data_IF_037262915595
#
_entry.id   IF_037262915595
#
_cell.length_a   1.000
_cell.length_b   1.000
_cell.length_c   1.000
_cell.angle_alpha   90.00
_cell.angle_beta   90.00
_cell.angle_gamma   90.00
#
_symmetry.space_group_name_H-M   'P 1'
#
loop_
_entity.id
_entity.type
_entity.pdbx_description
1 polymer ?
#
# COMPACT_ATOMS: atom_id res chain seq x y z
N UNK A 1 -0.67 1.26 27.52
CA UNK A 1 -0.03 1.49 26.10
C UNK A 1 -0.56 1.87 25.02
N UNK A 2 -0.81 3.43 24.70
CA UNK A 2 -1.48 3.44 23.45
C UNK A 2 -1.09 2.85 22.47
N UNK A 3 -2.11 2.31 21.28
CA UNK A 3 -1.08 1.70 19.86
C UNK A 3 -0.73 3.24 19.02
N UNK A 4 0.96 3.58 19.66
CA UNK A 4 1.25 3.99 18.21
C UNK A 4 0.75 4.07 17.01
N UNK A 5 -0.10 4.94 16.63
CA UNK A 5 -1.25 5.33 14.77
C UNK A 5 -0.23 5.77 14.17
N UNK A 6 0.58 4.40 13.58
CA UNK A 6 1.76 4.41 12.32
C UNK A 6 0.83 5.02 11.03
N UNK A 7 1.79 6.08 10.57
CA UNK A 7 1.34 6.26 9.00
C UNK A 7 1.97 5.93 8.06
N UNK A 8 1.06 4.85 6.99
CA UNK A 8 1.72 3.96 6.11
C UNK A 8 1.74 4.35 4.80
N UNK A 9 3.11 4.36 4.50
CA UNK A 9 3.58 4.81 3.06
C UNK A 9 3.45 3.21 2.28
N UNK A 10 3.24 3.18 0.79
CA UNK A 10 3.25 2.29 -0.14
C UNK A 10 4.21 2.80 -1.30
N UNK A 11 4.83 1.52 -1.12
CA UNK A 11 5.92 2.03 -2.64
C UNK A 11 5.44 0.15 -3.57
N UNK A 12 5.36 0.45 -4.88
CA UNK A 12 5.56 -0.53 -5.53
C UNK A 12 6.11 -0.21 -7.47
N UNK A 13 7.29 -1.16 -7.26
CA UNK A 13 7.63 -1.27 -8.45
C UNK A 13 6.83 -1.80 -9.72
N UNK A 14 6.62 -1.01 -10.51
CA UNK A 14 5.79 -1.77 -11.94
C UNK A 14 7.40 -1.26 -13.02
N UNK A 15 7.65 -2.51 -13.75
CA UNK A 15 8.21 -2.92 -15.32
C UNK A 15 7.58 -2.67 -15.96
N UNK A 16 8.06 -2.29 -17.00
CA UNK A 16 7.25 -1.53 -18.32
C UNK A 16 7.83 -2.75 -19.32
N UNK A 17 7.50 -2.33 -20.44
CA UNK A 17 8.22 -3.41 -21.83
C UNK A 17 9.14 -2.13 -21.93
N UNK A 18 9.99 -3.32 -23.02
CA UNK A 18 11.38 -2.78 -22.93
C UNK A 18 11.79 -1.70 -23.73
N UNK A 19 10.46 -0.69 -23.89
CA UNK A 19 10.62 0.83 -24.66
C UNK A 19 10.47 1.72 -23.64
N UNK A 20 9.45 1.51 -22.81
CA UNK A 20 9.42 2.50 -21.53
C UNK A 20 10.17 2.31 -20.36
N UNK A 21 10.62 3.54 -20.02
CA UNK A 21 11.34 3.12 -18.38
C UNK A 21 10.10 2.57 -17.55
N UNK A 22 10.69 1.54 -16.40
CA UNK A 22 9.64 1.14 -15.58
C UNK A 22 9.40 2.11 -14.51
N UNK A 23 8.14 1.99 -14.00
CA UNK A 23 7.39 3.49 -13.01
C UNK A 23 7.78 2.41 -11.50
N UNK A 24 7.87 3.79 -10.35
CA UNK A 24 7.76 3.33 -8.94
C UNK A 24 6.09 3.90 -8.81
N UNK A 25 5.18 3.39 -8.08
CA UNK A 25 4.07 4.12 -8.03
C UNK A 25 3.91 3.82 -6.25
N UNK A 26 3.77 5.18 -5.89
CA UNK A 26 3.99 5.15 -4.15
C UNK A 26 2.66 6.05 -4.16
N UNK A 27 2.01 5.94 -2.19
CA UNK A 27 1.43 6.66 -1.93
C UNK A 27 1.62 6.57 -0.24
N UNK A 28 1.21 8.24 0.58
CA UNK A 28 1.17 8.00 2.25
C UNK A 28 0.29 7.94 2.51
N UNK A 29 -0.56 7.13 3.28
CA UNK A 29 -1.47 7.13 4.78
C UNK A 29 -1.54 8.09 6.03
N UNK A 30 -1.77 8.62 6.75
CA UNK A 30 -2.32 8.97 8.17
C UNK A 30 -2.77 7.95 8.74
N UNK A 31 -3.02 8.31 9.89
CA UNK A 31 -3.94 6.67 10.70
C UNK A 31 -5.07 6.86 10.60
N UNK A 32 -5.73 7.77 9.98
CA UNK A 32 -7.21 7.22 9.59
C UNK A 32 -7.51 6.63 8.45
N UNK A 33 -5.81 6.82 7.39
CA UNK A 33 -6.15 6.34 6.20
C UNK A 33 -6.82 7.64 5.40
N UNK A 34 -6.80 8.35 5.78
CA UNK A 34 -6.49 9.84 4.53
C UNK A 34 -5.61 9.82 3.80
N UNK A 35 -5.08 10.83 2.59
CA UNK A 35 -3.77 10.45 1.98
C UNK A 35 -3.15 12.17 2.21
N UNK A 36 -1.91 11.55 3.04
CA UNK A 36 -0.82 12.93 3.13
C UNK A 36 -0.01 12.66 1.47
N UNK A 37 0.55 11.97 1.16
CA UNK A 37 0.57 11.77 -0.51
C UNK A 37 -0.42 11.01 -1.11
N UNK A 38 -1.20 12.09 -1.87
CA UNK A 38 -2.38 11.45 -3.22
C UNK A 38 -1.24 10.53 -4.07
N UNK A 39 -1.94 9.23 -4.18
CA UNK A 39 -1.33 7.90 -5.34
C UNK A 39 -0.66 8.61 -6.31
N UNK A 40 0.82 8.18 -6.79
CA UNK A 40 1.25 8.42 -8.01
C UNK A 40 2.41 7.98 -8.57
N UNK A 41 2.52 8.12 -9.64
CA UNK A 41 3.36 7.25 -10.27
C UNK A 41 4.65 8.19 -11.15
N UNK A 42 6.04 7.52 -11.14
CA UNK A 42 6.88 8.35 -11.79
C UNK A 42 7.77 7.35 -12.40
N UNK A 43 8.24 7.87 -13.63
CA UNK A 43 9.19 7.28 -14.52
C UNK A 43 10.52 7.08 -13.85
N UNK A 44 11.24 5.91 -13.89
CA UNK A 44 12.05 5.87 -13.14
C UNK A 44 13.52 5.70 -14.23
N UNK A 45 14.34 6.79 -13.85
CA UNK A 45 15.86 6.94 -14.83
C UNK A 45 16.82 6.92 -13.88
N UNK A 46 16.97 6.60 -12.61
CA UNK A 46 17.87 6.71 -11.28
C UNK A 46 16.94 5.92 -10.57
N UNK A 47 16.73 4.16 -9.82
CA UNK A 47 16.30 3.89 -8.65
C UNK A 47 16.72 4.51 -7.31
N UNK A 48 18.08 4.46 -7.24
CA UNK A 48 18.09 4.67 -5.89
C UNK A 48 18.11 6.72 -5.89
N UNK A 49 18.03 7.20 -6.66
CA UNK A 49 17.58 9.08 -6.85
C UNK A 49 16.42 8.99 -6.26
N UNK A 50 15.68 8.46 -7.24
CA UNK A 50 14.07 8.26 -7.00
C UNK A 50 13.52 7.70 -5.65
N UNK A 51 14.00 6.66 -5.43
CA UNK A 51 13.86 5.92 -4.21
C UNK A 51 13.87 7.02 -3.00
N UNK A 52 15.24 7.59 -2.54
CA UNK A 52 15.47 8.99 -1.71
C UNK A 52 14.51 9.66 -1.61
N UNK A 53 14.13 10.42 -2.92
CA UNK A 53 13.21 11.32 -3.09
C UNK A 53 11.86 11.24 -2.70
N UNK A 54 11.28 9.94 -3.00
CA UNK A 54 10.42 9.15 -2.28
C UNK A 54 10.24 9.21 -1.12
N UNK A 55 11.50 8.78 0.02
CA UNK A 55 11.46 8.33 0.63
C UNK A 55 11.59 9.84 1.75
N UNK A 56 12.24 10.74 1.01
CA UNK A 56 12.32 12.22 2.30
C UNK A 56 11.01 13.19 2.13
N UNK A 57 9.91 13.01 0.79
CA UNK A 57 9.29 13.47 0.90
C UNK A 57 8.39 12.77 1.74
N UNK A 58 8.11 11.20 2.01
CA UNK A 58 7.04 10.70 3.07
C UNK A 58 7.56 10.96 3.89
N UNK A 59 8.65 11.43 4.24
CA UNK A 59 9.44 11.77 5.95
C UNK A 59 9.48 13.49 6.58
N UNK A 60 9.08 14.24 5.29
CA UNK A 60 8.40 15.20 5.58
C UNK A 60 7.30 15.25 6.52
N UNK A 61 6.39 14.31 6.50
CA UNK A 61 5.10 14.25 7.12
C UNK A 61 5.31 13.34 8.58
N UNK A 62 6.29 12.98 9.20
CA UNK A 62 6.56 11.75 9.50
C UNK A 62 6.98 12.40 11.38
N UNK A 63 6.66 11.94 12.47
CA UNK A 63 6.57 12.67 13.92
C UNK A 63 6.82 11.65 14.79
N UNK A 64 7.43 11.80 15.94
CA UNK A 64 7.48 11.14 16.75
C UNK A 64 6.20 10.03 17.20
N UNK A 65 5.43 10.86 17.65
CA UNK A 65 4.30 10.56 17.77
C UNK A 65 3.77 10.39 16.56
N UNK A 66 3.80 10.12 15.07
CA UNK A 66 3.22 9.79 13.96
C UNK A 66 4.58 8.75 13.39
N UNK A 67 4.78 7.25 13.58
CA UNK A 67 6.34 6.87 13.13
C UNK A 67 5.48 6.04 11.72
N UNK A 68 6.27 6.70 10.43
CA UNK A 68 6.11 5.82 9.49
C UNK A 68 6.68 4.83 9.35
N UNK A 69 5.77 3.91 8.97
CA UNK A 69 5.78 2.09 7.94
C UNK A 69 5.66 2.55 6.42
N UNK A 70 6.62 2.26 6.62
CA UNK A 70 6.99 1.63 4.85
C UNK A 70 6.50 0.38 4.03
N UNK A 71 5.60 0.32 3.68
CA UNK A 71 5.50 -1.12 3.07
C UNK A 71 5.52 -1.35 1.21
N UNK A 72 6.06 -2.25 0.73
CA UNK A 72 6.47 -2.24 -0.75
C UNK A 72 6.27 -3.40 -1.15
N UNK A 73 5.89 -3.70 -2.42
CA UNK A 73 5.86 -4.42 -3.23
C UNK A 73 7.15 -4.89 -4.36
N UNK A 74 7.71 -5.54 -4.14
CA UNK A 74 9.46 -5.53 -5.66
C UNK A 74 8.82 -7.19 -6.04
N UNK A 75 9.28 -7.47 -6.76
CA UNK A 75 9.67 -9.35 -7.47
C UNK A 75 9.85 -10.10 -6.24
N UNK A 76 9.36 -11.34 -6.50
CA UNK A 76 9.91 -12.26 -5.69
C UNK A 76 11.33 -12.97 -6.64
N UNK A 77 12.33 -12.98 -5.53
CA UNK A 77 13.82 -13.36 -5.70
C UNK A 77 13.98 -14.86 -5.99
N UNK A 78 13.24 -15.61 -5.94
CA UNK A 78 13.25 -16.97 -5.53
C UNK A 78 12.58 -17.10 -7.14
N UNK A 79 11.78 -16.56 -7.56
CA UNK A 79 11.19 -16.82 -9.18
C UNK A 79 12.44 -16.77 -10.45
N UNK A 80 13.21 -17.45 -10.99
CA UNK A 80 14.45 -16.68 -12.06
C UNK A 80 13.51 -16.59 -13.10
N UNK A 81 14.02 -15.50 -13.50
CA UNK A 81 13.87 -15.08 -14.90
C UNK A 81 13.29 -13.24 -14.77
N UNK A 82 13.74 -12.47 -13.32
CA UNK A 82 13.31 -11.29 -13.30
C UNK A 82 14.22 -9.80 -13.87
N UNK A 83 13.67 -8.98 -14.61
CA UNK A 83 14.83 -8.05 -14.79
C UNK A 83 15.63 -7.56 -13.79
N UNK A 84 17.31 -7.17 -14.65
CA UNK A 84 18.12 -6.89 -13.61
C UNK A 84 17.62 -5.84 -12.78
N UNK A 85 16.71 -4.74 -13.04
CA UNK A 85 16.33 -3.64 -12.58
C UNK A 85 15.35 -3.75 -10.91
N UNK A 86 14.44 -5.30 -11.65
CA UNK A 86 13.75 -5.47 -10.25
C UNK A 86 14.64 -5.74 -9.16
N UNK A 87 15.55 -6.68 -9.36
CA UNK A 87 16.37 -6.91 -8.58
C UNK A 87 17.00 -5.86 -8.02
N UNK A 88 17.71 -4.72 -8.65
CA UNK A 88 18.54 -3.63 -7.77
C UNK A 88 17.39 -2.85 -7.49
N UNK A 89 15.88 -2.75 -7.42
CA UNK A 89 14.95 -2.14 -6.68
C UNK A 89 14.91 -2.44 -5.53
N UNK A 90 14.32 -4.22 -5.21
CA UNK A 90 14.64 -5.09 -4.46
C UNK A 90 15.77 -4.67 -3.27
N UNK A 91 16.43 -4.87 -3.40
CA UNK A 91 17.12 -4.86 -2.71
C UNK A 91 17.99 -3.80 -2.44
N UNK A 92 17.88 -2.29 -3.35
CA UNK A 92 18.13 -0.59 -2.70
C UNK A 92 16.82 -0.70 -1.61
N UNK A 93 15.44 -0.37 -2.21
CA UNK A 93 14.61 -0.13 -1.20
C UNK A 93 14.50 -0.94 0.35
N UNK A 94 14.72 -2.23 0.25
CA UNK A 94 15.12 -3.12 1.62
C UNK A 94 16.25 -1.93 2.47
N UNK A 95 17.27 -1.71 1.78
CA UNK A 95 18.45 -1.37 2.46
C UNK A 95 18.38 -0.24 2.96
N UNK A 96 17.21 0.73 2.20
CA UNK A 96 17.22 2.47 2.27
C UNK A 96 16.59 2.17 3.48
N UNK A 97 15.32 1.99 3.58
CA UNK A 97 14.12 1.16 4.85
C UNK A 97 15.18 0.65 5.85
N UNK A 98 15.90 -0.05 5.84
CA UNK A 98 16.68 -0.51 6.91
C UNK A 98 17.07 0.59 7.82
N UNK A 99 18.02 1.33 6.85
CA UNK A 99 19.29 2.39 7.02
C UNK A 99 18.60 3.42 7.77
N UNK A 100 16.44 3.89 7.55
CA UNK A 100 16.42 5.11 7.87
C UNK A 100 15.30 4.41 9.18
N UNK A 101 15.60 3.08 9.74
CA UNK A 101 14.52 2.57 10.46
C UNK A 101 12.99 2.61 10.30
N UNK A 102 12.90 2.13 9.18
CA UNK A 102 11.15 2.90 8.43
C UNK A 102 10.80 1.04 7.93
N UNK A 103 11.48 0.14 8.16
CA UNK A 103 11.65 -1.29 7.78
C UNK A 103 11.37 -1.83 9.07
N UNK A 104 9.83 -2.50 8.74
CA UNK A 104 9.00 -3.60 9.89
C UNK A 104 9.12 -4.62 9.34
N UNK A 105 8.90 -5.48 10.19
CA UNK A 105 8.64 -6.73 10.09
C UNK A 105 8.02 -7.28 8.98
N UNK A 106 8.10 -8.11 8.08
CA UNK A 106 7.34 -7.90 7.15
C UNK A 106 6.48 -6.75 6.00
N UNK A 107 7.52 -5.81 6.15
CA UNK A 107 7.21 -4.76 5.19
C UNK A 107 7.10 -4.90 3.77
N UNK A 108 7.66 -6.10 3.55
CA UNK A 108 7.09 -6.88 1.98
C UNK A 108 6.23 -7.04 2.10
N UNK A 109 5.35 -7.29 0.80
CA UNK A 109 4.11 -7.80 0.29
C UNK A 109 4.96 -9.02 -0.92
N UNK A 110 5.47 -10.41 -0.50
CA UNK A 110 5.56 -11.63 -1.03
C UNK A 110 4.86 -11.24 -2.16
N UNK A 111 3.25 -11.49 -2.47
CA UNK A 111 2.32 -11.93 -3.15
C UNK A 111 1.05 -10.80 -3.07
N UNK A 112 0.75 -10.26 -4.65
CA UNK A 112 -0.92 -9.37 -4.80
C UNK A 112 -1.49 -10.48 -4.31
N UNK A 113 -2.96 -9.65 -4.40
CA UNK A 113 -4.97 -10.25 -4.17
C UNK A 113 -4.63 -11.15 -5.53
N UNK A 114 -5.69 -12.00 -5.54
CA UNK A 114 -5.93 -12.60 -6.81
C UNK A 114 -6.79 -11.91 -7.81
N UNK A 115 -7.15 -12.35 -8.85
CA UNK A 115 -8.09 -11.58 -9.43
C UNK A 115 -9.37 -11.07 -8.91
N UNK A 116 -9.87 -12.13 -7.86
CA UNK A 116 -11.53 -12.26 -7.37
C UNK A 116 -10.64 -11.18 -6.31
N UNK A 117 -10.22 -11.52 -5.41
CA UNK A 117 -9.46 -10.73 -4.27
C UNK A 117 -9.38 -9.44 -4.31
N UNK A 118 -8.52 -8.93 -5.54
CA UNK A 118 -8.83 -7.66 -6.01
C UNK A 118 -9.50 -6.91 -6.36
N UNK A 119 -10.71 -7.69 -7.27
CA UNK A 119 -12.02 -7.05 -7.44
C UNK A 119 -13.15 -6.81 -6.21
N UNK A 120 -13.24 -7.29 -5.56
CA UNK A 120 -13.21 -7.83 -4.06
C UNK A 120 -13.05 -6.00 -3.43
N UNK A 121 -11.70 -6.34 -3.04
CA UNK A 121 -11.18 -5.21 -2.86
C UNK A 121 -11.05 -3.75 -3.62
N UNK A 122 -11.09 -3.66 -4.91
CA UNK A 122 -11.55 -2.40 -5.41
C UNK A 122 -12.73 -2.28 -5.41
N UNK A 123 -14.38 -2.90 -5.43
CA UNK A 123 -15.34 -2.40 -4.68
C UNK A 123 -15.85 -1.84 -3.18
N UNK A 124 -14.53 -2.92 -2.64
CA UNK A 124 -14.73 -2.12 -1.30
C UNK A 124 -13.94 -0.80 -0.67
N UNK A 125 -13.11 -0.31 -1.67
CA UNK A 125 -12.89 0.93 -1.62
C UNK A 125 -13.85 2.04 -2.70
N UNK A 126 -14.22 1.75 -3.11
CA UNK A 126 -15.16 2.23 -4.50
C UNK A 126 -16.17 3.07 -3.68
N UNK A 127 -16.79 1.51 -2.70
CA UNK A 127 -18.19 2.45 -1.55
C UNK A 127 -17.54 2.99 -0.54
N UNK A 128 -15.84 3.09 -0.45
CA UNK A 128 -15.81 3.59 0.66
C UNK A 128 -15.01 5.00 0.09
N UNK A 129 -15.56 5.57 -0.72
CA UNK A 129 -15.05 6.83 -1.54
C UNK A 129 -13.46 6.93 -1.72
N UNK A 130 -13.14 5.97 -1.97
CA UNK A 130 -12.17 5.86 -2.65
C UNK A 130 -12.01 5.84 -4.03
N UNK A 131 -11.47 6.83 -4.73
CA UNK A 131 -11.76 6.89 -6.09
C UNK A 131 -10.47 5.50 -6.99
N UNK A 132 -10.87 4.26 -7.84
CA UNK A 132 -10.04 3.72 -8.24
C UNK A 132 -10.39 3.47 -9.09
N UNK A 133 -11.48 3.33 -9.94
CA UNK A 133 -12.17 3.53 -11.26
C UNK A 133 -12.17 4.55 -12.77
N UNK A 134 -11.39 5.58 -11.73
CA UNK A 134 -10.89 6.40 -12.86
C UNK A 134 -9.57 5.67 -13.86
N UNK A 135 -10.17 5.92 -15.57
CA UNK A 135 -9.31 5.38 -16.45
C UNK A 135 -7.56 5.87 -16.06
N UNK A 136 -6.87 4.83 -16.08
CA UNK A 136 -5.15 4.95 -15.40
C UNK A 136 -5.34 4.96 -13.76
N UNK A 137 -6.46 4.97 -13.20
CA UNK A 137 -5.96 5.33 -11.68
C UNK A 137 -6.09 3.55 -11.02
N UNK A 138 -6.37 2.79 -11.94
CA UNK A 138 -6.42 1.33 -11.06
C UNK A 138 -5.34 0.68 -10.49
N UNK A 139 -3.48 1.12 -10.34
CA UNK A 139 -3.06 0.88 -9.31
C UNK A 139 -3.40 1.51 -7.54
N UNK A 140 -4.26 2.39 -7.78
CA UNK A 140 -4.27 2.76 -6.27
C UNK A 140 -4.60 1.61 -5.59
N UNK A 141 -5.83 1.49 -5.98
CA UNK A 141 -6.16 -0.40 -5.71
C UNK A 141 -4.81 -1.06 -4.97
N UNK A 142 -3.69 -1.31 -5.90
CA UNK A 142 -2.49 -1.83 -5.17
C UNK A 142 -1.97 -1.07 -4.36
N UNK A 143 -2.21 0.09 -4.55
CA UNK A 143 -1.21 1.02 -3.04
C UNK A 143 -1.62 0.47 -2.24
N UNK A 144 -3.43 0.74 -1.86
CA UNK A 144 -4.22 0.50 -0.76
C UNK A 144 -3.60 -0.78 -0.23
N UNK A 145 -3.80 -1.99 -0.99
CA UNK A 145 -3.37 -3.35 -0.92
C UNK A 145 -1.69 -3.50 -0.20
N UNK A 146 -0.92 -3.21 -0.55
CA UNK A 146 0.13 -2.94 -0.22
C UNK A 146 0.08 -2.05 1.15
N UNK A 147 -0.20 -0.32 1.44
CA UNK A 147 -0.08 0.02 2.83
C UNK A 147 -0.74 -0.60 4.10
N UNK A 148 -2.11 -1.57 3.67
CA UNK A 148 -3.28 -2.24 4.23
C UNK A 148 -2.34 -3.60 4.46
N UNK A 149 -1.40 -4.27 3.53
CA UNK A 149 -0.79 -5.51 4.20
C UNK A 149 -1.83 -6.52 3.54
N UNK A 150 -2.81 -6.10 2.45
CA UNK A 150 -3.54 -6.85 2.13
C UNK A 150 -3.23 -8.28 1.61
N UNK A 151 -3.38 -9.51 2.10
CA UNK A 151 -3.34 -10.95 1.65
C UNK A 151 -4.27 -11.25 1.40
N UNK A 152 -4.41 -12.54 0.44
CA UNK A 152 -5.52 -13.52 0.61
C UNK A 152 -6.12 -13.77 1.93
N UNK A 153 -5.40 -13.86 3.09
CA UNK A 153 -5.63 -14.48 4.56
C UNK A 153 -6.42 -13.16 4.93
N UNK A 154 -6.20 -12.01 4.36
CA UNK A 154 -5.98 -10.56 4.91
C UNK A 154 -6.72 -9.55 4.58
N UNK A 155 -7.48 -9.07 3.38
CA UNK A 155 -7.94 -9.15 2.91
C UNK A 155 -9.30 -8.31 3.62
N UNK A 156 -10.42 -9.32 3.59
CA UNK A 156 -11.46 -9.21 4.75
C UNK A 156 -10.92 -8.07 5.88
N UNK A 157 -9.97 -8.46 6.64
CA UNK A 157 -8.70 -7.61 7.77
C UNK A 157 -8.53 -6.12 7.18
N UNK A 158 -8.11 -5.92 6.03
CA UNK A 158 -7.90 -4.25 5.36
C UNK A 158 -9.29 -3.79 5.07
N UNK A 159 -10.10 -4.62 4.55
CA UNK A 159 -11.44 -4.16 4.24
C UNK A 159 -12.21 -3.82 5.22
N UNK A 160 -12.11 -3.91 6.47
CA UNK A 160 -12.44 -3.60 7.66
C UNK A 160 -11.89 -2.99 8.30
N UNK A 161 -10.72 -2.64 8.39
CA UNK A 161 -9.87 -1.66 9.09
C UNK A 161 -10.08 -0.17 7.99
N UNK A 162 -10.47 -0.48 7.14
CA UNK A 162 -10.54 0.50 5.93
C UNK A 162 -12.03 1.01 6.21
N UNK A 163 -13.16 0.10 6.39
CA UNK A 163 -14.33 0.68 6.82
C UNK A 163 -14.60 1.50 8.27
N UNK A 164 -13.83 0.92 9.03
CA UNK A 164 -14.03 1.29 10.49
C UNK A 164 -13.23 2.62 10.33
N UNK A 165 -12.16 2.63 9.80
CA UNK A 165 -11.65 4.35 9.42
C UNK A 165 -12.48 5.16 8.88
N UNK A 166 -13.29 4.73 7.85
CA UNK A 166 -14.40 5.73 7.31
C UNK A 166 -15.58 5.98 8.43
N UNK A 167 -15.98 5.55 9.23
CA UNK A 167 -16.96 5.38 9.99
C UNK A 167 -16.34 5.70 11.31
N UNK A 168 -14.92 6.41 11.58
CA UNK A 168 -14.94 6.91 12.93
C UNK A 168 -14.84 5.26 14.04
N UNK A 169 -14.96 4.14 13.67
CA UNK A 169 -15.21 3.29 14.45
C UNK A 169 -13.84 2.74 15.18
N UNK A 170 -13.54 3.12 16.41
CA UNK A 170 -12.57 2.52 16.82
C UNK A 170 -12.81 1.29 17.66
N UNK A 171 -13.71 0.70 18.37
CA UNK A 171 -14.05 -0.75 18.97
C UNK A 171 -15.21 -0.74 18.48
N UNK A 172 -15.51 -2.16 17.66
CA UNK A 172 -16.68 -2.80 17.03
C UNK A 172 -18.05 -3.17 18.41
N UNK A 173 -19.04 -2.45 17.91
CA UNK A 173 -20.25 -3.02 18.91
C UNK A 173 -20.81 -4.15 18.10
N UNK A 174 -22.03 -4.65 18.70
CA UNK A 174 -22.37 -5.25 17.68
C UNK A 174 -23.45 -5.03 16.74
N UNK A 175 -23.55 -3.66 16.58
CA UNK A 175 -24.12 -2.80 15.36
C UNK A 175 -23.42 -2.68 14.39
N UNK A 176 -22.12 -2.41 14.95
CA UNK A 176 -21.53 -1.92 13.82
C UNK A 176 -20.82 -3.28 13.00
N UNK A 177 -20.96 -4.64 13.70
CA UNK A 177 -20.58 -6.19 13.21
C UNK A 177 -21.51 -6.49 11.99
N UNK A 178 -22.67 -5.99 12.55
CA UNK A 178 -24.65 -6.15 11.82
C UNK A 178 -24.14 -5.27 10.33
N UNK A 179 -23.65 -3.98 10.25
CA UNK A 179 -23.29 -3.18 9.47
C UNK A 179 -22.37 -3.67 8.68
N UNK A 180 -21.59 -4.12 9.13
CA UNK A 180 -20.09 -4.09 8.10
C UNK A 180 -20.84 -5.53 7.57
N UNK A 181 -21.16 -6.62 8.39
CA UNK A 181 -21.49 -7.99 7.18
C UNK A 181 -22.65 -7.27 6.02
N UNK A 182 -23.72 -6.66 6.15
CA UNK A 182 -24.65 -5.87 5.36
C UNK A 182 -23.67 -5.35 4.63
N UNK A 183 -22.55 -4.31 4.55
CA UNK A 183 -21.41 -3.80 3.55
C UNK A 183 -20.91 -4.96 3.20
N UNK A 184 -20.84 -6.14 3.71
CA UNK A 184 -19.71 -6.78 3.12
C UNK A 184 -20.09 -8.02 1.99
N UNK A 185 -21.29 -8.19 2.59
CA UNK A 185 -22.32 -9.14 1.42
C UNK A 185 -22.28 -8.58 -0.04
N UNK A 186 -22.60 -7.27 -0.28
CA UNK A 186 -22.52 -6.64 -1.33
C UNK A 186 -21.29 -6.90 -2.43
N UNK A 187 -20.22 -7.22 -1.59
CA UNK A 187 -18.42 -6.76 -2.27
C UNK A 187 -18.47 -8.19 -2.90
N UNK A 188 -19.46 -9.29 -3.64
CA UNK A 188 -19.47 -10.54 -3.85
C UNK A 188 -19.71 -10.55 -5.41
#
# INVERSE_FOLDING_TARGET
MDKKSNYRGAIRWLPQGREKPPLIQYMLLDEKLEYLISPRQIPVVNIQQTLVGILDDMRTFSSEQHPLQVHFKSINVHYGGHRRDSGRFHYLIRGLLKRRGLLTRDSRMAFLLTKDELKRFKQALDWLDVDTRTRGSAFIAHLWAIAMKATHRRVDEAIRQIWKARYAIQRMSKKDAIRFAEFYTHLR
#
